data_IF_458805112859
#
_entry.id   IF_458805112859
#
_cell.length_a   1.000
_cell.length_b   1.000
_cell.length_c   1.000
_cell.angle_alpha   90.00
_cell.angle_beta   90.00
_cell.angle_gamma   90.00
#
_symmetry.space_group_name_H-M   'P 1'
#
loop_
_entity.id
_entity.type
_entity.pdbx_description
1 polymer ?
#
# COMPACT_ATOMS: atom_id res chain seq x y z
N UNK A 1 16.53 12.09 -53.53
CA UNK A 1 17.71 12.33 -52.29
C UNK A 1 16.32 11.96 -51.54
N UNK A 2 16.47 10.45 -50.40
CA UNK A 2 15.80 10.00 -49.52
C UNK A 2 16.09 11.09 -48.50
N UNK A 3 14.95 11.11 -47.40
CA UNK A 3 14.80 9.88 -46.66
C UNK A 3 13.19 10.76 -45.40
N UNK A 4 12.68 9.71 -45.14
CA UNK A 4 11.27 10.34 -43.44
C UNK A 4 10.48 9.29 -43.31
N UNK A 5 10.71 8.38 -43.03
CA UNK A 5 9.54 7.12 -42.82
C UNK A 5 8.76 7.82 -41.73
N UNK A 6 7.55 7.34 -42.21
CA UNK A 6 6.42 7.53 -40.89
C UNK A 6 6.48 6.33 -40.09
N UNK A 7 6.53 7.23 -38.80
CA UNK A 7 6.30 5.71 -37.70
C UNK A 7 4.62 6.85 -37.26
N UNK A 8 3.71 5.55 -37.83
CA UNK A 8 2.67 5.08 -37.05
C UNK A 8 2.99 4.17 -35.91
N UNK A 9 3.21 5.09 -34.58
CA UNK A 9 3.13 4.25 -33.73
C UNK A 9 2.03 3.78 -32.78
N UNK A 10 1.27 3.77 -33.16
CA UNK A 10 -0.34 3.57 -32.53
C UNK A 10 0.27 1.85 -31.44
N UNK A 11 0.30 2.35 -30.26
CA UNK A 11 0.89 0.81 -29.42
C UNK A 11 -0.30 1.43 -28.10
N UNK A 12 -1.67 0.32 -28.71
CA UNK A 12 -2.36 -0.18 -27.32
C UNK A 12 -1.74 -0.63 -26.47
N UNK A 13 -1.49 0.01 -25.26
CA UNK A 13 -1.42 -0.76 -24.06
C UNK A 13 -2.55 -1.54 -23.17
N UNK A 14 -2.68 -3.20 -23.83
CA UNK A 14 -2.64 -3.85 -22.89
C UNK A 14 -1.72 -5.06 -22.94
N UNK A 15 -1.33 -4.70 -22.08
CA UNK A 15 -0.45 -6.10 -21.50
C UNK A 15 -0.77 -6.67 -20.38
N UNK A 16 -1.99 -7.21 -20.20
CA UNK A 16 -1.72 -8.82 -19.67
C UNK A 16 -0.68 -8.99 -19.55
N UNK A 17 0.25 -9.09 -17.99
CA UNK A 17 1.16 -9.68 -17.65
C UNK A 17 0.91 -11.17 -17.00
N UNK A 18 0.71 -11.84 -17.57
CA UNK A 18 0.76 -13.26 -17.07
C UNK A 18 2.24 -14.03 -16.92
N UNK A 19 2.76 -13.53 -15.48
CA UNK A 19 3.65 -13.95 -14.82
C UNK A 19 3.90 -15.45 -14.72
N UNK A 20 4.08 -16.25 -15.09
CA UNK A 20 4.48 -17.73 -15.04
C UNK A 20 5.14 -17.64 -14.24
N UNK A 21 5.02 -18.17 -12.87
CA UNK A 21 5.85 -18.38 -11.67
C UNK A 21 6.99 -19.73 -11.83
N UNK A 22 8.22 -19.17 -12.49
CA UNK A 22 9.54 -20.50 -12.38
C UNK A 22 9.87 -20.35 -11.02
N UNK A 23 9.80 -21.51 -10.58
CA UNK A 23 10.16 -21.63 -9.17
C UNK A 23 11.77 -22.31 -8.53
N UNK A 24 12.58 -21.10 -8.39
CA UNK A 24 13.85 -21.26 -7.84
C UNK A 24 14.05 -22.18 -6.90
N UNK A 25 15.03 -23.23 -6.82
CA UNK A 25 15.34 -24.38 -6.05
C UNK A 25 16.58 -23.75 -5.18
N UNK A 26 16.07 -23.39 -4.10
CA UNK A 26 17.21 -23.16 -3.47
C UNK A 26 17.86 -24.11 -1.97
N UNK A 27 19.06 -25.00 -1.96
CA UNK A 27 19.56 -25.48 -1.74
C UNK A 27 20.16 -25.36 -0.81
N UNK A 28 19.62 -26.00 0.66
CA UNK A 28 19.33 -26.03 2.21
C UNK A 28 19.78 -27.05 2.56
N UNK A 29 20.98 -26.88 3.31
CA UNK A 29 21.83 -27.91 4.52
C UNK A 29 20.89 -28.40 5.06
N UNK A 30 20.82 -29.60 5.40
CA UNK A 30 19.94 -30.79 6.02
C UNK A 30 20.58 -30.63 7.38
N UNK A 31 19.44 -30.18 8.35
CA UNK A 31 20.06 -30.65 9.88
C UNK A 31 18.85 -31.41 10.53
N UNK A 32 19.27 -32.46 10.83
CA UNK A 32 18.00 -33.47 11.04
C UNK A 32 17.36 -32.88 12.93
N UNK A 33 16.25 -32.69 12.80
CA UNK A 33 15.73 -32.57 14.16
C UNK A 33 14.44 -33.19 14.16
N UNK A 34 14.14 -33.86 14.95
CA UNK A 34 12.90 -35.20 15.20
C UNK A 34 11.48 -34.29 14.86
N UNK A 35 11.14 -35.83 14.62
CA UNK A 35 9.50 -35.74 13.93
C UNK A 35 9.05 -35.51 15.61
N UNK A 36 8.44 -34.40 16.00
CA UNK A 36 7.67 -33.61 16.82
C UNK A 36 5.94 -33.60 16.52
N UNK A 37 5.16 -34.44 16.73
CA UNK A 37 3.63 -34.74 16.64
C UNK A 37 3.66 -33.39 16.19
N UNK A 38 3.40 -32.71 15.15
CA UNK A 38 2.71 -31.14 14.77
C UNK A 38 1.57 -30.32 15.39
N UNK A 39 1.44 -30.51 16.92
CA UNK A 39 0.75 -29.27 16.93
C UNK A 39 0.33 -27.96 15.79
N UNK A 40 -0.76 -27.78 15.35
CA UNK A 40 -1.11 -26.85 14.20
C UNK A 40 -0.76 -26.04 15.37
N UNK A 41 0.79 -24.68 15.08
CA UNK A 41 0.82 -23.98 16.06
C UNK A 41 0.45 -22.20 15.53
N UNK A 42 -0.27 -21.85 15.37
CA UNK A 42 -0.69 -20.07 14.86
C UNK A 42 0.58 -19.11 14.99
N UNK A 43 1.08 -18.94 14.06
CA UNK A 43 2.29 -18.13 14.02
C UNK A 43 1.66 -16.75 14.26
N UNK A 44 1.85 -16.19 15.59
CA UNK A 44 1.84 -14.85 16.25
C UNK A 44 2.71 -13.87 15.56
N UNK A 45 2.29 -12.76 15.02
CA UNK A 45 3.33 -11.56 14.22
C UNK A 45 2.60 -10.77 14.26
N UNK A 46 3.58 -9.87 14.88
CA UNK A 46 3.07 -7.88 15.17
C UNK A 46 3.28 -7.41 14.04
N UNK A 47 1.80 -6.69 13.61
CA UNK A 47 1.56 -5.35 12.67
C UNK A 47 2.89 -4.64 12.26
N UNK A 48 3.11 -4.98 11.09
CA UNK A 48 4.28 -3.42 10.44
C UNK A 48 3.54 -2.53 10.36
N UNK A 49 4.21 -1.27 9.87
CA UNK A 49 3.34 -0.03 9.13
C UNK A 49 3.10 -0.37 7.38
N UNK A 50 1.51 -0.11 7.57
CA UNK A 50 0.58 -0.45 6.52
C UNK A 50 0.22 0.77 5.44
N UNK A 51 -0.55 0.43 5.15
CA UNK A 51 -1.38 1.45 3.92
C UNK A 51 -2.08 2.37 5.43
N UNK A 52 -1.83 3.78 5.14
CA UNK A 52 -2.52 5.13 5.87
C UNK A 52 -3.83 4.79 5.30
N UNK A 53 -3.98 4.82 3.88
CA UNK A 53 -5.22 4.91 3.59
C UNK A 53 -6.44 3.64 4.18
N UNK A 54 -5.55 2.89 4.42
CA UNK A 54 -6.46 1.39 4.41
C UNK A 54 -6.94 1.58 6.59
N UNK A 55 -5.66 1.98 6.57
CA UNK A 55 -5.44 2.22 8.72
C UNK A 55 -6.71 3.24 8.79
N UNK A 56 -7.14 4.01 7.88
CA UNK A 56 -8.13 5.09 8.21
C UNK A 56 -9.29 4.58 7.84
N UNK A 57 -9.19 4.20 7.36
CA UNK A 57 -11.12 3.38 6.85
C UNK A 57 -11.30 2.41 7.57
N UNK A 58 -10.10 1.45 8.31
CA UNK A 58 -10.36 0.86 8.95
C UNK A 58 -10.77 1.29 10.64
N UNK A 59 -10.04 2.16 11.07
CA UNK A 59 -10.87 3.00 12.25
C UNK A 59 -11.79 3.99 11.63
N UNK A 60 -12.16 4.41 10.83
CA UNK A 60 -13.48 5.07 10.81
C UNK A 60 -14.67 4.16 10.53
N UNK A 61 -14.80 3.04 10.32
CA UNK A 61 -15.62 1.82 10.13
C UNK A 61 -15.94 1.47 11.75
N UNK A 62 -14.32 1.48 12.20
CA UNK A 62 -14.83 0.62 13.81
C UNK A 62 -15.34 1.82 14.96
N UNK A 63 -15.54 2.91 14.41
CA UNK A 63 -15.40 4.44 15.40
C UNK A 63 -17.01 4.76 14.71
N UNK A 64 -17.63 4.44 14.15
CA UNK A 64 -18.54 5.05 13.25
C UNK A 64 -19.70 4.19 14.13
N UNK A 65 -20.62 5.82 14.34
CA UNK A 65 -21.90 5.76 15.34
C UNK A 65 -22.61 4.15 14.65
N UNK A 66 -23.02 4.11 13.41
CA UNK A 66 -23.32 2.92 13.14
C UNK A 66 -22.96 1.25 13.39
N UNK A 67 -21.65 0.88 13.75
CA UNK A 67 -21.11 0.08 13.39
C UNK A 67 -21.52 -0.94 14.63
N UNK A 68 -21.87 -0.42 15.83
CA UNK A 68 -22.42 -1.11 17.22
C UNK A 68 -21.50 -1.73 18.05
N UNK A 69 -20.21 -1.63 17.53
CA UNK A 69 -19.27 -2.26 18.22
C UNK A 69 -19.07 -1.73 19.84
N UNK A 70 -19.18 0.06 19.32
CA UNK A 70 -18.41 0.78 20.79
C UNK A 70 -20.13 1.49 20.93
N UNK A 71 -19.91 1.97 22.65
CA UNK A 71 -20.70 2.85 23.32
C UNK A 71 -20.29 3.98 23.52
N UNK A 72 -20.11 5.47 23.05
CA UNK A 72 -19.74 6.20 23.76
C UNK A 72 -20.19 7.03 25.43
N UNK A 73 -19.37 7.33 26.08
CA UNK A 73 -19.59 7.83 27.52
C UNK A 73 -18.88 8.57 27.97
N UNK A 74 -18.96 10.04 28.29
CA UNK A 74 -18.31 10.86 29.13
C UNK A 74 -17.14 10.98 28.47
N UNK A 75 -17.00 11.16 27.07
CA UNK A 75 -16.13 11.51 26.37
C UNK A 75 -14.54 10.23 26.00
N UNK A 76 -15.25 8.69 26.35
CA UNK A 76 -14.43 7.65 26.67
C UNK A 76 -15.38 6.47 25.76
N UNK A 77 -14.94 5.89 24.98
CA UNK A 77 -15.55 4.35 24.02
C UNK A 77 -15.32 3.29 24.83
N UNK A 78 -16.41 2.35 25.30
CA UNK A 78 -16.57 1.30 25.34
C UNK A 78 -17.46 -0.18 24.78
N UNK A 79 -15.89 -0.90 24.37
CA UNK A 79 -16.35 -2.19 23.55
C UNK A 79 -17.96 -2.79 23.93
N UNK A 80 -18.95 -2.92 23.36
CA UNK A 80 -20.16 -3.34 24.22
C UNK A 80 -19.69 -5.37 24.08
N UNK A 81 -19.42 -5.95 23.54
CA UNK A 81 -19.06 -6.89 23.90
C UNK A 81 -17.48 -7.43 23.20
N UNK A 82 -16.81 -8.20 24.15
CA UNK A 82 -15.40 -8.60 23.31
C UNK A 82 -15.08 -9.77 23.10
N UNK A 83 -16.62 -10.59 22.69
CA UNK A 83 -16.10 -11.95 22.20
C UNK A 83 -16.94 -11.64 20.53
N UNK A 84 -17.71 -10.24 20.27
CA UNK A 84 -17.88 -10.14 19.08
C UNK A 84 -17.02 -9.73 17.99
N UNK A 85 -16.63 -10.24 16.80
CA UNK A 85 -15.70 -9.81 16.00
C UNK A 85 -16.08 -8.36 15.61
N UNK A 86 -15.28 -7.34 15.52
CA UNK A 86 -15.82 -6.23 14.35
C UNK A 86 -15.34 -7.14 13.31
N UNK A 87 -16.31 -6.77 12.05
CA UNK A 87 -16.28 -7.17 10.77
C UNK A 87 -15.60 -5.65 9.58
N UNK A 88 -14.62 -5.77 8.78
CA UNK A 88 -14.20 -4.76 8.24
C UNK A 88 -13.73 -6.10 7.00
N UNK A 89 -14.30 -5.20 5.80
CA UNK A 89 -13.94 -6.16 4.24
C UNK A 89 -14.00 -7.64 4.93
N UNK A 90 -14.97 -8.34 5.03
CA UNK A 90 -15.13 -9.53 5.37
C UNK A 90 -14.24 -10.39 6.43
N UNK A 91 -13.01 -9.38 6.87
CA UNK A 91 -12.61 -9.73 8.01
C UNK A 91 -12.96 -9.98 9.29
N UNK A 92 -12.74 -10.67 10.29
CA UNK A 92 -12.83 -11.05 11.79
C UNK A 92 -11.77 -10.35 12.47
N UNK A 93 -11.97 -9.11 13.30
CA UNK A 93 -10.83 -8.59 14.05
C UNK A 93 -11.12 -8.46 15.46
N UNK A 94 -10.76 -8.70 16.57
CA UNK A 94 -10.90 -9.19 17.45
C UNK A 94 -10.05 -8.34 19.06
N UNK A 95 -10.38 -7.68 19.73
CA UNK A 95 -10.07 -6.97 20.94
C UNK A 95 -8.65 -7.18 21.71
N UNK A 96 -8.94 -8.91 21.48
CA UNK A 96 -7.67 -9.30 22.35
C UNK A 96 -7.54 -10.42 22.20
N UNK A 97 -5.86 -11.04 21.76
CA UNK A 97 -5.25 -12.57 21.33
C UNK A 97 -6.16 -13.32 21.81
N UNK A 98 -7.16 -13.20 22.98
CA UNK A 98 -7.93 -14.47 23.78
C UNK A 98 -9.05 -14.48 23.34
N UNK A 99 -9.35 -13.49 22.62
CA UNK A 99 -11.00 -13.50 22.17
C UNK A 99 -11.31 -14.42 20.27
N UNK A 100 -9.59 -14.08 20.19
CA UNK A 100 -9.36 -15.21 18.61
C UNK A 100 -9.01 -16.22 18.45
N UNK A 101 -10.46 -17.02 17.89
CA UNK A 101 -10.73 -18.45 17.63
C UNK A 101 -9.48 -18.86 16.64
N UNK A 102 -8.64 -20.09 17.70
CA UNK A 102 -7.88 -20.65 16.75
C UNK A 102 -8.76 -21.30 15.35
N UNK A 103 -7.88 -20.91 14.23
CA UNK A 103 -8.23 -21.24 12.47
C UNK A 103 -7.89 -21.84 12.02
N UNK A 104 -7.49 -23.42 10.95
CA UNK A 104 -6.89 -23.72 10.84
C UNK A 104 -6.65 -22.88 9.04
N UNK A 105 -7.64 -22.48 8.51
CA UNK A 105 -7.51 -21.57 7.49
C UNK A 105 -6.67 -20.24 7.15
N UNK A 106 -6.57 -19.91 8.63
CA UNK A 106 -6.06 -18.50 8.80
C UNK A 106 -4.90 -18.80 10.19
N UNK A 107 -3.52 -19.62 9.61
CA UNK A 107 -3.01 -20.09 10.17
C UNK A 107 -1.99 -18.78 10.96
N UNK A 108 -2.32 -17.99 10.44
CA UNK A 108 -1.01 -16.19 10.71
C UNK A 108 -2.08 -15.42 11.86
N UNK A 109 -1.68 -15.30 12.93
CA UNK A 109 -2.59 -14.29 13.82
C UNK A 109 -1.63 -13.30 13.43
N UNK A 110 -2.50 -12.50 12.70
CA UNK A 110 -1.77 -11.17 13.23
C UNK A 110 -1.97 -9.97 14.25
N UNK A 111 -0.99 -9.02 15.00
CA UNK A 111 -1.89 -8.64 15.71
C UNK A 111 -1.25 -7.03 16.09
N UNK A 112 -1.81 -5.97 15.99
CA UNK A 112 -1.59 -4.70 15.89
C UNK A 112 -1.58 -3.77 17.21
N UNK A 113 -0.78 -3.19 17.98
CA UNK A 113 -0.46 -3.12 19.52
C UNK A 113 -1.49 -1.53 19.25
N UNK A 114 -2.28 -1.66 19.93
CA UNK A 114 -2.96 0.09 20.47
C UNK A 114 -1.99 1.07 21.09
N UNK A 115 -1.19 2.14 20.76
CA UNK A 115 -0.68 2.93 22.06
C UNK A 115 -1.89 3.83 22.48
N UNK A 116 -1.85 3.59 24.31
CA UNK A 116 -2.93 4.33 24.37
C UNK A 116 -2.52 5.63 24.31
N UNK A 117 -1.81 6.63 24.18
CA UNK A 117 -1.88 8.00 23.54
C UNK A 117 -2.10 8.11 22.10
N UNK A 118 -2.55 6.98 21.36
CA UNK A 118 -3.15 7.49 20.11
C UNK A 118 -4.51 7.99 20.13
N UNK A 119 -4.95 8.96 19.86
CA UNK A 119 -6.03 10.12 19.91
C UNK A 119 -7.34 9.42 19.70
N UNK A 120 -7.21 8.75 18.76
CA UNK A 120 -8.54 7.61 18.67
C UNK A 120 -8.75 6.17 18.84
N UNK A 121 -7.74 5.03 19.00
CA UNK A 121 -7.97 4.25 19.55
C UNK A 121 -7.72 4.19 21.03
N UNK A 122 -6.52 4.97 21.75
CA UNK A 122 -6.33 5.03 23.35
C UNK A 122 -7.32 5.38 24.47
N UNK A 123 -8.54 5.35 23.73
CA UNK A 123 -9.63 6.09 24.67
C UNK A 123 -10.75 4.58 24.15
N UNK A 124 -10.38 3.93 23.57
CA UNK A 124 -11.27 2.42 23.60
C UNK A 124 -10.89 1.87 25.16
N UNK A 125 -12.09 1.51 25.71
CA UNK A 125 -11.86 0.46 27.10
C UNK A 125 -12.39 -0.37 27.32
N UNK A 126 -12.67 -1.34 27.71
CA UNK A 126 -13.40 -2.76 28.51
C UNK A 126 -14.45 -2.38 29.07
N UNK A 127 -15.68 -3.15 29.47
CA UNK A 127 -16.53 -2.89 30.80
C UNK A 127 -15.50 -3.03 31.92
N UNK A 128 -14.55 -3.47 31.94
CA UNK A 128 -13.84 -3.38 33.53
C UNK A 128 -12.76 -2.10 33.79
N UNK A 129 -12.79 -1.29 32.83
CA UNK A 129 -12.12 0.07 32.74
C UNK A 129 -10.86 -0.03 32.45
N UNK A 130 -10.43 -1.12 31.50
CA UNK A 130 -9.05 -1.77 31.01
C UNK A 130 -9.18 -1.15 29.79
N UNK A 131 -7.45 -0.54 29.38
CA UNK A 131 -7.86 0.06 27.75
C UNK A 131 -7.67 -1.09 27.00
N UNK A 132 -8.38 -1.36 25.76
CA UNK A 132 -7.63 -2.00 24.95
C UNK A 132 -6.34 -1.77 24.32
N UNK A 133 -5.53 -3.17 24.27
CA UNK A 133 -4.28 -3.13 23.89
C UNK A 133 -3.69 -3.63 22.70
N UNK A 134 -4.85 -4.19 21.88
CA UNK A 134 -4.02 -4.73 20.71
C UNK A 134 -5.53 -5.06 20.02
N UNK A 135 -5.27 -5.04 18.72
CA UNK A 135 -6.43 -5.57 17.42
C UNK A 135 -5.36 -6.43 16.83
N UNK A 136 -6.73 -7.93 17.06
CA UNK A 136 -5.84 -9.22 16.52
C UNK A 136 -6.78 -9.49 15.49
N UNK A 137 -6.27 -10.52 14.01
CA UNK A 137 -7.25 -11.09 13.14
C UNK A 137 -5.96 -11.95 12.47
N UNK A 138 -6.51 -13.09 11.90
CA UNK A 138 -5.92 -14.18 10.64
C UNK A 138 -5.62 -13.37 9.47
N UNK A 139 -4.64 -14.05 9.00
CA UNK A 139 -4.37 -14.12 7.64
C UNK A 139 -3.89 -15.64 7.24
N UNK A 140 -3.70 -15.76 5.51
CA UNK A 140 -3.43 -16.94 5.21
C UNK A 140 -1.97 -17.05 5.07
N UNK A 141 -1.54 -18.18 5.54
CA UNK A 141 -0.56 -18.80 5.64
C UNK A 141 0.55 -18.37 4.78
N UNK A 142 1.85 -17.08 4.90
CA UNK A 142 2.88 -17.19 4.48
C UNK A 142 2.35 -15.42 4.16
N UNK A 143 1.58 -14.62 4.36
CA UNK A 143 1.36 -13.69 4.58
C UNK A 143 2.22 -12.94 5.75
N UNK A 144 2.24 -11.45 5.43
CA UNK A 144 2.36 -10.38 6.19
C UNK A 144 1.55 -9.40 7.30
N UNK A 145 1.38 -9.10 8.67
CA UNK A 145 0.71 -8.09 9.03
C UNK A 145 1.51 -6.71 8.51
N UNK A 146 0.45 -6.01 7.76
CA UNK A 146 0.75 -4.61 7.42
C UNK A 146 -0.54 -3.71 8.02
N UNK A 147 0.13 -3.01 9.21
CA UNK A 147 -1.30 -1.86 9.41
C UNK A 147 -2.44 -2.91 9.90
N UNK A 148 -3.42 -3.13 9.54
CA UNK A 148 -4.71 -3.37 9.73
C UNK A 148 -4.97 -4.56 8.27
N UNK A 149 -4.37 -5.08 7.83
CA UNK A 149 -4.30 -5.47 6.44
C UNK A 149 -3.02 -6.55 5.91
N UNK A 150 -3.34 -8.06 5.59
CA UNK A 150 -2.47 -9.01 5.20
C UNK A 150 -1.98 -8.70 3.85
N UNK A 151 -0.64 -8.66 3.84
CA UNK A 151 0.22 -8.31 2.57
C UNK A 151 1.11 -9.78 2.69
N UNK A 152 1.31 -9.84 0.92
CA UNK A 152 2.48 -10.50 0.79
C UNK A 152 3.83 -9.83 0.83
N UNK A 153 4.69 -10.42 1.18
CA UNK A 153 5.93 -10.35 0.80
C UNK A 153 6.58 -9.82 -0.52
N UNK A 154 5.79 -8.63 -1.25
CA UNK A 154 6.13 -8.74 -2.79
C UNK A 154 7.77 -7.77 -2.13
N UNK A 155 8.80 -8.98 -2.72
CA UNK A 155 9.98 -8.28 -1.61
C UNK A 155 10.33 -7.07 -2.32
N UNK A 156 11.71 -6.43 -1.60
CA UNK A 156 11.66 -5.01 -1.49
C UNK A 156 12.40 -4.79 -3.36
N UNK A 157 13.12 -5.41 -3.83
CA UNK A 157 13.12 -5.66 -5.22
C UNK A 157 12.00 -4.95 -5.97
N UNK A 158 11.02 -5.40 -6.24
CA UNK A 158 9.70 -5.08 -6.83
C UNK A 158 9.44 -3.39 -6.65
N UNK A 159 9.17 -3.01 -5.11
CA UNK A 159 9.03 -1.93 -5.27
C UNK A 159 10.25 -1.00 -5.51
N UNK A 160 11.67 -1.59 -5.20
CA UNK A 160 12.35 -0.45 -5.66
C UNK A 160 12.53 -0.34 -7.69
N UNK A 161 12.22 -1.64 -8.42
CA UNK A 161 12.05 -1.75 -10.05
C UNK A 161 11.04 -0.60 -10.39
N UNK A 162 10.13 -0.82 -9.51
CA UNK A 162 8.46 0.04 -9.51
C UNK A 162 8.91 1.77 -9.50
N UNK A 163 9.93 2.01 -8.34
CA UNK A 163 10.43 3.41 -8.15
C UNK A 163 11.56 3.99 -9.27
N UNK A 164 12.23 3.00 -9.27
CA UNK A 164 13.30 2.61 -10.34
C UNK A 164 13.14 3.39 -11.86
N UNK A 165 11.64 2.64 -12.06
CA UNK A 165 11.29 3.14 -13.31
C UNK A 165 10.39 4.44 -13.43
N UNK A 166 9.55 4.57 -12.59
CA UNK A 166 9.30 5.82 -12.30
C UNK A 166 9.98 7.12 -12.47
N UNK A 167 11.35 7.04 -12.17
CA UNK A 167 12.44 7.88 -11.95
C UNK A 167 12.69 7.89 -13.57
N UNK A 168 12.97 7.15 -13.81
CA UNK A 168 13.70 6.87 -15.36
C UNK A 168 12.74 7.51 -16.08
N UNK A 169 11.39 7.26 -16.16
CA UNK A 169 10.26 7.68 -17.13
C UNK A 169 10.24 9.36 -16.78
N UNK A 170 10.20 9.93 -15.32
CA UNK A 170 10.03 11.29 -15.18
C UNK A 170 11.59 12.31 -15.75
N UNK A 171 12.25 11.54 -15.99
CA UNK A 171 13.70 11.88 -16.22
C UNK A 171 13.90 12.23 -17.78
N UNK A 172 13.37 11.26 -18.35
CA UNK A 172 13.03 11.54 -19.97
C UNK A 172 12.40 12.50 -20.48
N UNK A 173 10.98 12.19 -19.80
CA UNK A 173 10.34 13.33 -19.88
C UNK A 173 10.76 14.45 -19.46
N UNK A 174 11.32 15.01 -18.53
CA UNK A 174 12.28 16.15 -18.28
C UNK A 174 13.10 16.62 -19.10
N UNK A 175 13.86 15.92 -20.01
CA UNK A 175 14.78 15.92 -20.97
C UNK A 175 13.84 16.54 -22.61
N UNK A 176 13.32 15.89 -22.91
CA UNK A 176 12.00 16.01 -23.84
C UNK A 176 11.84 17.32 -23.72
N UNK A 177 11.05 18.01 -22.27
CA UNK A 177 10.71 19.08 -22.54
C UNK A 177 11.73 20.21 -22.27
N UNK A 178 12.76 20.13 -21.77
CA UNK A 178 14.31 20.61 -22.18
C UNK A 178 14.32 20.73 -23.14
N UNK A 179 14.32 19.93 -24.14
CA UNK A 179 14.66 20.09 -25.32
C UNK A 179 13.44 20.86 -26.28
N UNK A 180 12.46 20.79 -25.92
CA UNK A 180 11.34 21.40 -26.71
C UNK A 180 11.25 22.91 -25.82
N UNK A 181 11.66 23.18 -24.97
CA UNK A 181 11.60 24.56 -24.58
C UNK A 181 13.10 25.19 -25.68
N UNK A 182 14.44 24.52 -25.04
CA UNK A 182 15.46 25.22 -25.94
C UNK A 182 15.27 25.22 -27.50
N UNK A 183 14.15 24.69 -28.23
CA UNK A 183 13.22 24.76 -29.61
C UNK A 183 12.72 25.63 -29.65
N UNK A 184 11.98 25.87 -28.55
CA UNK A 184 10.61 27.14 -28.74
C UNK A 184 11.75 28.48 -28.60
N UNK A 185 12.86 28.42 -27.96
CA UNK A 185 13.72 29.63 -27.95
C UNK A 185 14.19 30.64 -28.85
N UNK A 186 14.95 29.12 -29.45
CA UNK A 186 15.47 29.33 -31.29
C UNK A 186 14.36 30.00 -32.06
N UNK A 187 13.24 29.51 -31.97
CA UNK A 187 12.14 29.56 -33.05
C UNK A 187 11.88 31.28 -32.65
N UNK A 188 11.64 31.40 -31.07
CA UNK A 188 11.42 33.29 -30.88
C UNK A 188 12.59 34.11 -31.69
N UNK A 189 13.93 33.37 -31.31
CA UNK A 189 14.75 34.34 -31.65
C UNK A 189 14.75 35.01 -32.83
N UNK A 190 14.45 33.56 -34.00
CA UNK A 190 14.55 33.52 -35.14
C UNK A 190 13.59 34.74 -36.14
N UNK A 191 12.55 34.35 -35.58
CA UNK A 191 11.43 35.26 -35.71
C UNK A 191 11.51 36.57 -35.84
N UNK A 192 12.07 36.91 -34.17
CA UNK A 192 12.82 38.24 -34.03
C UNK A 192 13.65 38.99 -34.74
N UNK A 193 14.91 38.55 -35.53
CA UNK A 193 15.63 38.93 -36.30
C UNK A 193 14.60 38.89 -37.40
N UNK A 194 13.80 38.47 -38.09
CA UNK A 194 13.16 39.12 -39.30
C UNK A 194 12.50 39.30 -39.41
N UNK A 195 11.30 40.14 -38.69
CA UNK A 195 10.92 41.29 -37.86
C UNK A 195 11.97 42.37 -38.07
N UNK A 196 13.11 42.39 -37.66
CA UNK A 196 13.63 43.49 -37.54
C UNK A 196 14.16 44.18 -38.90
N UNK A 197 14.20 43.10 -40.13
CA UNK A 197 14.75 43.67 -41.52
C UNK A 197 13.74 44.15 -42.12
N UNK A 198 12.23 44.04 -42.19
CA UNK A 198 11.11 44.88 -42.86
C UNK A 198 11.29 46.38 -42.51
N UNK A 199 12.41 47.39 -42.89
CA UNK A 199 11.96 48.75 -42.10
C UNK A 199 10.69 49.22 -42.73
N UNK A 200 10.19 49.81 -42.88
CA UNK A 200 8.92 50.34 -43.55
C UNK A 200 9.30 51.04 -44.65
N UNK A 201 9.36 50.84 -46.04
CA UNK A 201 9.76 51.82 -47.07
C UNK A 201 8.47 52.25 -47.06
N UNK A 202 8.36 53.85 -46.32
CA UNK A 202 7.20 54.65 -45.97
C UNK A 202 7.80 55.55 -47.31
N UNK A 203 7.29 54.73 -48.69
CA UNK A 203 6.71 55.69 -50.09
C UNK A 203 6.01 57.06 -49.62
N UNK A 204 6.66 57.96 -49.59
CA UNK A 204 5.88 59.25 -50.51
C UNK A 204 5.21 60.19 -49.75
#
# INVERSE_FOLDING_TARGET
MRIGHGLNLLLVLTFSLEVESKGGRGTGRGRSRSFRVTQKRMIKRTAKSGSIERTQVFRSALLGAGAGYLVASKGRFYIQNPRDPILFEERKFYWDSQYYPINDTLPVQCVNPIDPQDPQLGRIYFSNESHAREIVWGCEGGAECCGYDCCMDDGIFSSILRLAFVIVLLALIGLLLIECIRWMIYCIAQFRTKNSFNPVSTHI
#
